data_IF_371172144215
#
_entry.id   IF_371172144215
#
_cell.length_a   1.000
_cell.length_b   1.000
_cell.length_c   1.000
_cell.angle_alpha   90.00
_cell.angle_beta   90.00
_cell.angle_gamma   90.00
#
_symmetry.space_group_name_H-M   'P 1'
#
loop_
_entity.id
_entity.type
_entity.pdbx_description
1 polymer ?
#
# COMPACT_ATOMS: atom_id res chain seq x y z
N UNK A 1 18.35 -13.12 15.57
CA UNK A 1 17.35 -14.20 14.79
C UNK A 1 16.86 -12.77 13.44
N UNK A 2 17.65 -12.63 12.49
CA UNK A 2 17.26 -12.10 11.62
C UNK A 2 15.40 -12.61 10.81
N UNK A 3 14.95 -11.66 11.25
CA UNK A 3 13.13 -12.21 10.92
C UNK A 3 13.06 -11.50 9.55
N UNK A 4 13.81 -12.20 8.80
CA UNK A 4 13.76 -11.72 7.00
C UNK A 4 12.25 -11.74 6.72
N UNK A 5 11.04 -11.08 7.16
CA UNK A 5 9.73 -11.15 6.84
C UNK A 5 9.96 -11.24 5.26
N UNK A 6 9.31 -12.56 4.55
CA UNK A 6 9.26 -12.75 3.85
C UNK A 6 8.14 -11.84 2.75
N UNK A 7 8.15 -10.69 3.00
CA UNK A 7 7.42 -9.81 1.96
C UNK A 7 7.12 -10.37 0.77
N UNK A 8 5.46 -10.35 0.96
CA UNK A 8 4.84 -10.84 -0.15
C UNK A 8 5.20 -10.54 -1.88
N UNK A 9 5.77 -10.70 -2.76
CA UNK A 9 6.44 -9.94 -3.93
C UNK A 9 5.30 -9.03 -4.62
N UNK A 10 3.83 -9.23 -4.42
CA UNK A 10 3.24 -8.40 -4.91
C UNK A 10 2.97 -6.96 -3.96
N UNK A 11 3.12 -7.07 -2.73
CA UNK A 11 3.03 -6.01 -2.14
C UNK A 11 4.64 -5.08 -2.04
N UNK A 12 5.65 -5.89 -2.04
CA UNK A 12 6.95 -4.97 -2.54
C UNK A 12 7.17 -4.15 -4.18
N UNK A 13 6.20 -4.67 -4.81
CA UNK A 13 6.05 -4.53 -6.42
C UNK A 13 4.76 -3.10 -6.00
N UNK A 14 3.68 -3.17 -5.43
CA UNK A 14 2.86 -2.16 -5.31
C UNK A 14 3.50 -1.10 -4.48
N UNK A 15 4.30 -1.39 -3.18
CA UNK A 15 4.94 -0.40 -2.75
C UNK A 15 6.07 0.48 -3.12
N UNK A 16 6.80 -0.65 -4.27
CA UNK A 16 7.51 0.37 -5.66
C UNK A 16 6.83 1.26 -5.93
N UNK A 17 5.94 1.02 -7.14
CA UNK A 17 5.30 1.80 -7.74
C UNK A 17 4.37 3.19 -7.17
N UNK A 18 4.08 2.37 -5.34
CA UNK A 18 3.19 3.47 -4.66
C UNK A 18 4.23 4.48 -4.25
N UNK A 19 6.07 3.95 -4.14
CA UNK A 19 6.82 5.24 -3.31
C UNK A 19 7.46 6.07 -4.35
N UNK A 20 7.43 5.62 -6.27
CA UNK A 20 7.95 6.42 -7.07
C UNK A 20 6.68 7.69 -7.31
N UNK A 21 5.71 7.57 -6.62
CA UNK A 21 4.00 8.49 -6.54
C UNK A 21 3.97 9.39 -5.98
N UNK A 22 3.76 10.54 -6.57
CA UNK A 22 3.36 11.53 -5.32
C UNK A 22 2.26 11.47 -4.77
N UNK A 23 1.98 12.24 -3.46
CA UNK A 23 0.78 12.06 -2.56
C UNK A 23 -0.15 12.07 -3.27
N UNK A 24 -0.53 12.85 -4.10
CA UNK A 24 -1.73 13.30 -5.20
C UNK A 24 -2.21 12.00 -6.44
N UNK A 25 -0.88 11.33 -6.72
CA UNK A 25 -1.08 10.85 -7.46
C UNK A 25 -1.05 9.08 -6.76
N UNK A 26 -0.50 9.40 -5.83
CA UNK A 26 -0.61 7.59 -5.01
C UNK A 26 -2.24 7.71 -4.26
N UNK A 27 -3.15 9.13 -3.70
CA UNK A 27 -4.25 9.37 -3.19
C UNK A 27 -5.20 9.55 -5.23
N UNK A 28 -4.83 8.95 -5.96
CA UNK A 28 -6.15 8.63 -7.05
C UNK A 28 -6.66 7.03 -7.08
N UNK A 29 -7.75 7.36 -7.97
CA UNK A 29 -8.22 6.20 -8.25
C UNK A 29 -7.82 4.92 -9.30
N UNK A 30 -7.40 5.66 -10.03
CA UNK A 30 -6.04 4.58 -10.51
C UNK A 30 -5.30 4.05 -9.90
N UNK A 31 -4.55 4.83 -9.14
CA UNK A 31 -3.68 4.00 -8.01
C UNK A 31 -4.10 3.18 -6.69
N UNK A 32 -5.87 3.12 -6.43
CA UNK A 32 -6.31 2.53 -5.15
C UNK A 32 -6.24 0.85 -5.65
N UNK A 33 -6.03 0.66 -6.78
CA UNK A 33 -5.83 -0.88 -6.94
C UNK A 33 -4.64 -1.20 -6.33
N UNK A 34 -3.83 -0.40 -6.46
CA UNK A 34 -1.87 -0.83 -6.17
C UNK A 34 -2.12 -0.85 -4.54
N UNK A 35 -3.27 0.10 -3.81
CA UNK A 35 -3.71 -0.03 -2.39
C UNK A 35 -4.16 -1.18 -2.07
N UNK A 36 -5.12 -1.29 -2.76
CA UNK A 36 -5.87 -2.54 -2.44
C UNK A 36 -4.99 -4.03 -2.45
N UNK A 37 -4.05 -3.65 -3.69
CA UNK A 37 -2.90 -4.88 -3.50
C UNK A 37 -2.37 -5.35 -2.95
N UNK A 38 -1.16 -3.98 -1.99
CA UNK A 38 -0.55 -3.70 -1.47
C UNK A 38 -0.74 -4.55 0.06
N UNK A 39 -2.07 -3.82 0.38
CA UNK A 39 -2.88 -4.63 1.96
C UNK A 39 -3.20 -5.76 1.98
N UNK A 40 -3.91 -6.24 0.32
CA UNK A 40 -4.00 -7.98 0.68
C UNK A 40 -3.06 -8.97 1.15
N UNK A 41 -1.81 -7.99 0.48
CA UNK A 41 -0.45 -9.20 0.81
C UNK A 41 0.33 -8.26 1.59
N UNK A 42 -0.15 -7.63 2.21
CA UNK A 42 0.88 -6.47 3.21
C UNK A 42 1.20 -7.17 4.35
N UNK A 43 2.03 -7.76 5.48
CA UNK A 43 2.13 -8.42 6.76
C UNK A 43 1.10 -7.50 7.73
N UNK A 44 1.06 -8.51 8.76
CA UNK A 44 -0.43 -8.26 9.60
C UNK A 44 -0.07 -6.72 10.18
N UNK A 45 1.34 -6.44 10.37
CA UNK A 45 1.35 -5.08 11.27
C UNK A 45 1.98 -4.03 10.47
N UNK A 46 1.65 -4.56 8.60
CA UNK A 46 1.57 -3.19 7.61
C UNK A 46 0.44 -2.55 7.27
N UNK A 47 -1.01 -3.62 7.20
CA UNK A 47 -2.25 -3.78 6.83
C UNK A 47 -2.69 -2.26 7.43
N UNK A 48 -2.50 -2.40 8.63
CA UNK A 48 -3.67 -1.18 9.13
C UNK A 48 -3.51 0.22 8.63
N UNK A 49 -1.48 0.30 8.50
CA UNK A 49 -0.94 1.68 8.03
C UNK A 49 -1.61 2.05 6.63
N UNK A 50 -1.42 0.82 6.11
CA UNK A 50 -2.16 1.16 4.29
C UNK A 50 -3.63 1.68 4.41
N UNK A 51 -4.52 0.23 5.28
CA UNK A 51 -5.68 0.67 4.88
C UNK A 51 -5.86 2.48 5.76
N UNK A 52 -5.16 3.05 7.04
CA UNK A 52 -5.24 4.14 7.18
C UNK A 52 -5.14 5.16 6.00
N UNK A 53 -4.38 5.13 5.33
CA UNK A 53 -3.91 5.75 4.16
C UNK A 53 -4.74 5.86 2.85
N UNK A 54 -5.31 4.25 2.72
CA UNK A 54 -6.83 4.38 1.94
C UNK A 54 -7.94 5.11 2.37
N UNK A 55 -8.14 5.00 3.90
CA UNK A 55 -9.12 5.71 4.06
C UNK A 55 -9.09 7.37 3.97
N UNK A 56 -8.40 7.85 4.12
CA UNK A 56 -7.81 9.39 3.77
C UNK A 56 -8.27 9.31 2.33
N UNK A 57 -7.92 8.73 1.55
CA UNK A 57 -7.99 8.77 0.06
C UNK A 57 -9.87 8.90 0.12
N UNK A 58 -10.40 7.46 0.85
CA UNK A 58 -12.02 7.80 0.92
C UNK A 58 -12.71 9.30 1.32
N UNK A 59 -11.54 9.89 1.89
CA UNK A 59 -12.62 10.84 2.99
C UNK A 59 -11.96 12.11 2.10
N UNK A 60 -11.13 12.19 0.71
CA UNK A 60 -11.09 13.08 0.18
C UNK A 60 -11.80 13.33 -1.30
N UNK A 61 -12.32 12.41 -1.38
CA UNK A 61 -13.39 12.00 -2.68
C UNK A 61 -14.41 11.37 -2.16
#
# INVERSE_FOLDING_TARGET
METKLKTHPKFVEAMQKLSVMTEEERLSEENRALFDQAIRYAPLDIQPKLAAIQRKYEALH
#
